data_IF_015204446240
#
_entry.id   IF_015204446240
#
_cell.length_a   1.000
_cell.length_b   1.000
_cell.length_c   1.000
_cell.angle_alpha   90.00
_cell.angle_beta   90.00
_cell.angle_gamma   90.00
#
_symmetry.space_group_name_H-M   'P 1'
#
loop_
_entity.id
_entity.type
_entity.pdbx_description
1 polymer ?
#
# COMPACT_ATOMS: atom_id res chain seq x y z
N UNK A 1 -17.16 -9.08 19.93
CA UNK A 1 -17.00 -10.24 18.43
C UNK A 1 -16.41 -9.24 17.27
N UNK A 2 -14.99 -9.53 16.83
CA UNK A 2 -14.40 -8.92 16.12
C UNK A 2 -14.68 -8.90 14.99
N UNK A 3 -15.07 -7.89 13.79
CA UNK A 3 -15.30 -7.84 12.81
C UNK A 3 -14.42 -8.15 11.45
N UNK A 4 -13.88 -9.50 11.31
CA UNK A 4 -12.96 -9.81 10.37
C UNK A 4 -14.09 -10.58 9.57
N UNK A 5 -13.36 -10.48 8.17
CA UNK A 5 -13.84 -11.35 6.91
C UNK A 5 -13.19 -12.12 6.72
N UNK A 6 -13.22 -13.65 6.25
CA UNK A 6 -12.13 -14.14 5.83
C UNK A 6 -12.36 -14.83 4.05
N UNK A 7 -11.48 -13.78 3.45
CA UNK A 7 -11.46 -14.13 1.82
C UNK A 7 -11.25 -15.34 1.45
N UNK A 8 -11.79 -15.70 0.47
CA UNK A 8 -11.52 -17.23 -0.69
C UNK A 8 -10.20 -16.54 -0.87
N UNK A 9 -10.11 -15.64 -1.27
CA UNK A 9 -7.98 -15.88 -1.80
C UNK A 9 -7.51 -14.87 -0.73
N UNK A 10 -6.73 -15.22 -0.25
CA UNK A 10 -6.32 -14.50 0.98
C UNK A 10 -4.70 -13.63 0.71
N UNK A 11 -4.45 -13.64 -0.70
CA UNK A 11 -3.74 -12.64 -1.03
C UNK A 11 -4.16 -12.38 -2.65
N UNK A 12 -3.67 -11.69 -3.03
CA UNK A 12 -3.26 -11.35 -4.93
C UNK A 12 -3.75 -12.28 -5.48
N UNK A 13 -4.60 -12.22 -6.67
CA UNK A 13 -4.96 -13.21 -7.53
C UNK A 13 -4.26 -13.00 -9.14
N UNK A 14 -4.02 -14.15 -9.99
CA UNK A 14 -3.66 -13.80 -10.87
C UNK A 14 -3.78 -12.92 -11.69
N UNK A 15 -2.87 -12.21 -12.64
CA UNK A 15 -3.45 -11.47 -13.50
C UNK A 15 -3.08 -10.72 -14.49
N UNK A 16 -3.81 -9.75 -15.50
CA UNK A 16 -3.44 -9.43 -16.34
C UNK A 16 -3.55 -8.21 -16.72
N UNK A 17 -2.38 -7.18 -16.27
CA UNK A 17 -2.64 -5.86 -16.85
C UNK A 17 -2.62 -4.71 -17.88
N UNK A 18 -2.64 -5.95 -18.98
CA UNK A 18 -2.73 -5.24 -20.62
C UNK A 18 -3.96 -5.80 -21.08
N UNK A 19 -5.07 -6.18 -20.71
CA UNK A 19 -5.88 -6.83 -21.53
C UNK A 19 -6.49 -5.84 -23.05
N UNK A 20 -6.52 -6.55 -24.39
CA UNK A 20 -7.09 -5.34 -25.15
C UNK A 20 -8.56 -5.77 -25.09
N UNK A 21 -9.39 -4.30 -25.62
CA UNK A 21 -11.01 -4.30 -25.36
C UNK A 21 -11.44 -5.31 -25.87
N UNK A 22 -11.17 -5.81 -27.35
CA UNK A 22 -12.43 -6.91 -27.14
C UNK A 22 -12.21 -7.58 -26.26
N UNK A 23 -11.13 -8.51 -25.96
CA UNK A 23 -11.34 -9.47 -24.96
C UNK A 23 -11.48 -9.32 -23.57
N UNK A 24 -11.55 -7.94 -23.42
CA UNK A 24 -12.09 -7.22 -22.09
C UNK A 24 -13.43 -7.40 -22.31
N UNK A 25 -14.23 -6.94 -23.08
CA UNK A 25 -15.67 -6.82 -22.94
C UNK A 25 -16.30 -7.93 -23.12
N UNK A 26 -15.31 -9.45 -23.43
CA UNK A 26 -16.21 -10.34 -23.07
C UNK A 26 -15.76 -10.91 -21.61
N UNK A 27 -15.02 -10.60 -21.07
CA UNK A 27 -14.78 -10.60 -19.70
C UNK A 27 -15.59 -9.82 -19.00
N UNK A 28 -16.03 -8.86 -19.39
CA UNK A 28 -16.83 -7.64 -18.57
C UNK A 28 -18.29 -8.09 -18.61
N UNK A 29 -18.58 -8.77 -19.88
CA UNK A 29 -19.79 -9.34 -20.14
C UNK A 29 -20.24 -10.60 -18.94
N UNK A 30 -19.06 -11.01 -18.83
CA UNK A 30 -18.94 -12.83 -18.02
C UNK A 30 -19.32 -11.85 -16.30
N UNK A 31 -18.66 -11.27 -16.13
CA UNK A 31 -18.95 -10.07 -14.92
C UNK A 31 -19.80 -10.12 -14.21
N UNK A 32 -20.62 -8.68 -15.35
CA UNK A 32 -22.06 -8.08 -15.52
C UNK A 32 -22.81 -9.43 -15.79
N UNK A 33 -22.93 -10.78 -16.01
CA UNK A 33 -23.85 -11.44 -16.09
C UNK A 33 -24.15 -12.13 -14.59
N UNK A 34 -23.57 -12.14 -13.54
CA UNK A 34 -22.77 -12.56 -12.13
C UNK A 34 -23.68 -11.74 -11.24
N UNK A 35 -23.20 -10.34 -11.66
CA UNK A 35 -23.10 -8.46 -10.99
C UNK A 35 -25.10 -8.73 -10.43
N UNK A 36 -25.97 -8.69 -12.03
CA UNK A 36 -26.77 -8.78 -12.23
C UNK A 36 -27.37 -7.42 -10.93
N UNK A 37 -28.84 -7.75 -10.44
CA UNK A 37 -29.35 -6.69 -9.59
C UNK A 37 -29.14 -6.63 -8.25
N UNK A 38 -27.90 -7.43 -8.11
CA UNK A 38 -27.21 -7.70 -6.36
C UNK A 38 -26.30 -6.67 -6.14
N UNK A 39 -25.70 -6.14 -7.60
CA UNK A 39 -24.33 -5.29 -7.29
C UNK A 39 -24.53 -4.31 -6.42
N UNK A 40 -23.25 -3.86 -5.44
CA UNK A 40 -23.02 -2.30 -4.66
C UNK A 40 -22.21 -1.66 -5.90
N UNK A 41 -22.79 -0.74 -5.50
CA UNK A 41 -21.99 0.39 -6.12
C UNK A 41 -21.82 1.04 -5.43
N UNK A 42 -20.35 2.13 -5.64
CA UNK A 42 -19.99 3.22 -5.05
C UNK A 42 -18.58 3.76 -5.65
N UNK A 43 -18.86 5.24 -5.51
CA UNK A 43 -17.96 5.92 -6.42
C UNK A 43 -16.93 6.59 -5.72
N UNK A 44 -16.01 5.95 -5.80
CA UNK A 44 -14.29 6.79 -5.14
C UNK A 44 -14.10 8.11 -5.16
N UNK A 45 -13.58 8.82 -4.97
CA UNK A 45 -12.43 9.93 -5.37
C UNK A 45 -11.12 9.78 -4.55
N UNK A 46 -10.71 9.81 -5.81
CA UNK A 46 -8.36 9.69 -5.56
C UNK A 46 -7.96 10.82 -6.56
N UNK A 47 -8.27 11.84 -5.54
CA UNK A 47 -7.10 13.07 -6.05
C UNK A 47 -7.44 14.12 -7.27
N UNK A 48 -9.42 13.77 -7.30
CA UNK A 48 -10.04 14.53 -8.40
C UNK A 48 -10.57 13.18 -9.54
N UNK A 49 -9.36 12.16 -9.72
CA UNK A 49 -10.22 11.32 -10.60
C UNK A 49 -11.20 10.71 -9.51
N UNK A 50 -12.22 9.88 -10.12
CA UNK A 50 -13.62 9.29 -9.98
C UNK A 50 -13.68 7.90 -10.20
N UNK A 51 -12.87 6.78 -9.16
CA UNK A 51 -13.19 5.50 -10.10
C UNK A 51 -14.71 4.58 -9.17
N UNK A 52 -15.38 4.13 -10.20
CA UNK A 52 -16.37 3.23 -9.23
C UNK A 52 -16.27 2.01 -9.12
N UNK A 53 -16.53 1.21 -8.02
CA UNK A 53 -16.99 0.16 -7.32
C UNK A 53 -17.75 -0.35 -8.10
N UNK A 54 -18.22 -1.32 -8.71
CA UNK A 54 -19.31 -2.44 -8.92
C UNK A 54 -19.04 -3.87 -8.87
N UNK A 55 -19.39 -4.59 -7.58
CA UNK A 55 -19.08 -5.52 -7.04
C UNK A 55 -20.03 -6.45 -6.47
N UNK A 56 -20.29 -8.07 -6.04
CA UNK A 56 -21.65 -8.56 -4.88
C UNK A 56 -20.77 -9.04 -3.80
N UNK A 57 -19.14 -8.84 -3.86
CA UNK A 57 -18.94 -9.04 -2.39
C UNK A 57 -19.47 -8.12 -1.25
N UNK A 58 -20.15 -8.07 -0.08
CA UNK A 58 -20.23 -7.15 0.93
C UNK A 58 -19.41 -6.59 1.47
N UNK A 59 -18.42 -7.75 2.00
CA UNK A 59 -16.88 -7.03 2.50
C UNK A 59 -16.02 -6.26 1.71
N UNK A 60 -15.61 -6.51 0.50
CA UNK A 60 -15.16 -5.57 -0.65
C UNK A 60 -15.89 -3.89 -0.47
N UNK A 61 -17.09 -4.21 -0.76
CA UNK A 61 -17.94 -2.75 -0.52
C UNK A 61 -17.72 -2.18 0.65
N UNK A 62 -17.86 -2.29 1.94
CA UNK A 62 -17.47 -2.03 3.26
C UNK A 62 -16.47 -1.44 3.35
N UNK A 63 -15.23 -2.21 2.74
CA UNK A 63 -13.88 -1.70 2.66
C UNK A 63 -13.89 -0.72 1.99
N UNK A 64 -14.21 -0.47 0.70
CA UNK A 64 -14.55 0.44 -0.16
C UNK A 64 -15.23 1.81 0.45
N UNK A 65 -16.48 1.94 0.95
CA UNK A 65 -16.91 2.51 1.57
C UNK A 65 -16.11 3.50 2.43
N UNK A 66 -15.64 2.38 3.08
CA UNK A 66 -14.68 3.00 4.80
C UNK A 66 -13.41 3.27 4.16
N UNK A 67 -12.89 2.72 3.11
CA UNK A 67 -11.58 4.03 2.65
C UNK A 67 -11.32 4.67 2.00
N UNK A 68 -12.34 5.28 0.81
CA UNK A 68 -12.20 6.12 0.01
C UNK A 68 -13.40 7.41 0.34
N UNK A 69 -12.90 8.49 0.13
CA UNK A 69 -13.84 9.88 -0.16
C UNK A 69 -14.81 9.40 -1.13
N UNK A 70 -15.91 9.99 -1.27
CA UNK A 70 -17.43 9.82 -2.11
C UNK A 70 -16.72 10.56 -3.37
N UNK A 71 -16.38 9.84 -4.06
CA UNK A 71 -16.95 10.74 -5.69
C UNK A 71 -18.20 11.44 -6.10
N UNK A 72 -18.25 12.89 -5.82
CA UNK A 72 -19.38 13.55 -6.13
C UNK A 72 -19.79 13.54 -7.66
N UNK A 73 -18.80 13.43 -8.45
CA UNK A 73 -19.14 14.17 -9.77
C UNK A 73 -19.98 12.69 -10.66
N UNK A 74 -20.63 13.58 -11.83
CA UNK A 74 -21.46 12.33 -12.20
C UNK A 74 -20.32 11.66 -13.32
N UNK A 75 -19.40 11.68 -14.11
CA UNK A 75 -18.53 10.94 -14.82
C UNK A 75 -17.97 10.28 -13.98
N UNK A 76 -17.50 8.96 -14.36
CA UNK A 76 -16.40 8.36 -13.52
C UNK A 76 -14.87 7.86 -14.80
N UNK A 77 -13.83 8.17 -14.49
CA UNK A 77 -12.87 7.84 -15.33
C UNK A 77 -12.25 6.44 -15.43
N UNK A 78 -13.00 5.73 -14.94
CA UNK A 78 -12.55 4.47 -14.41
C UNK A 78 -13.70 3.25 -13.83
N UNK A 79 -13.46 1.89 -13.89
CA UNK A 79 -14.82 1.37 -13.44
C UNK A 79 -13.81 -0.09 -12.93
N UNK A 80 -14.64 -0.38 -11.73
CA UNK A 80 -13.79 -2.17 -11.12
C UNK A 80 -15.73 -2.72 -11.60
N UNK A 81 -15.32 -4.06 -12.02
CA UNK A 81 -16.44 -4.88 -11.76
C UNK A 81 -16.01 -5.71 -10.88
N UNK A 82 -16.26 -6.29 -9.64
CA UNK A 82 -15.76 -7.57 -8.90
C UNK A 82 -17.02 -8.46 -9.14
N UNK A 83 -16.88 -9.45 -9.50
CA UNK A 83 -18.20 -10.76 -9.31
C UNK A 83 -17.02 -11.64 -8.90
N UNK A 84 -17.59 -11.70 -7.54
CA UNK A 84 -17.81 -13.34 -7.08
C UNK A 84 -18.66 -14.18 -6.95
N UNK A 85 -18.27 -15.81 -7.10
CA UNK A 85 -19.24 -16.69 -7.07
C UNK A 85 -19.39 -17.17 -9.14
N UNK A 86 -18.72 -16.67 -9.74
CA UNK A 86 -18.39 -17.14 -11.51
C UNK A 86 -17.97 -18.68 -11.52
N UNK A 87 -18.98 -19.35 -11.86
CA UNK A 87 -18.95 -20.94 -12.18
C UNK A 87 -17.63 -21.26 -13.12
N UNK A 88 -16.96 -22.03 -12.80
CA UNK A 88 -16.18 -22.30 -13.36
C UNK A 88 -14.62 -21.24 -13.71
N UNK A 89 -14.82 -20.28 -13.34
CA UNK A 89 -13.17 -19.32 -13.23
C UNK A 89 -12.96 -19.37 -12.12
N UNK A 90 -11.53 -19.54 -12.82
CA UNK A 90 -10.52 -19.82 -11.54
C UNK A 90 -10.60 -17.62 -10.71
N UNK A 91 -10.30 -17.31 -9.55
CA UNK A 91 -9.60 -16.66 -9.06
C UNK A 91 -8.82 -15.90 -9.99
N UNK A 92 -9.51 -14.56 -10.21
CA UNK A 92 -8.40 -13.12 -11.42
C UNK A 92 -8.83 -12.17 -11.26
N UNK A 93 -7.78 -11.48 -12.37
CA UNK A 93 -7.91 -10.12 -12.06
C UNK A 93 -7.59 -9.45 -13.56
N UNK A 94 -8.42 -8.76 -14.51
CA UNK A 94 -8.04 -8.28 -15.60
C UNK A 94 -7.74 -6.58 -15.55
N UNK A 95 -7.19 -6.06 -16.21
CA UNK A 95 -7.45 -4.49 -17.20
C UNK A 95 -7.20 -4.03 -18.29
N UNK A 96 -8.31 -3.07 -18.55
CA UNK A 96 -7.48 -2.88 -20.01
C UNK A 96 -7.62 -1.24 -19.88
N UNK A 97 -5.97 -1.61 -20.29
CA UNK A 97 -5.86 0.34 -20.39
C UNK A 97 -6.57 1.07 -21.21
N UNK A 98 -7.58 0.95 -22.61
CA UNK A 98 -7.90 1.48 -23.56
C UNK A 98 -9.08 1.96 -22.90
N UNK A 99 -10.07 1.50 -21.75
CA UNK A 99 -11.28 1.63 -21.65
C UNK A 99 -11.06 2.50 -19.66
N UNK A 100 -9.58 2.17 -19.45
CA UNK A 100 -9.65 2.44 -18.08
C UNK A 100 -10.62 1.83 -17.04
N UNK A 101 -10.70 0.42 -17.49
CA UNK A 101 -11.33 -0.63 -16.35
C UNK A 101 -10.56 -1.73 -16.08
N UNK A 102 -10.99 -2.79 -15.10
CA UNK A 102 -10.87 -3.64 -14.62
C UNK A 102 -12.37 -4.70 -14.48
N UNK A 103 -11.45 -5.78 -14.43
CA UNK A 103 -13.10 -7.56 -13.68
C UNK A 103 -11.86 -8.06 -13.03
N UNK A 104 -12.63 -8.65 -12.13
CA UNK A 104 -12.41 -9.60 -10.86
C UNK A 104 -12.82 -10.68 -11.01
N UNK A 105 -12.86 -11.68 -10.79
CA UNK A 105 -13.17 -13.18 -10.85
C UNK A 105 -13.14 -13.49 -9.48
N UNK A 106 -14.08 -14.13 -8.77
CA UNK A 106 -13.48 -15.07 -7.64
C UNK A 106 -12.90 -14.56 -6.48
N UNK A 107 -12.48 -13.32 -5.73
CA UNK A 107 -11.69 -12.81 -5.45
C UNK A 107 -12.66 -11.79 -4.98
N UNK A 108 -12.14 -12.23 -3.12
CA UNK A 108 -12.50 -10.91 -2.14
C UNK A 108 -10.98 -10.26 -1.57
N UNK A 109 -9.99 -10.39 -1.86
CA UNK A 109 -9.43 -9.84 -1.31
C UNK A 109 -9.30 -8.34 -1.57
N UNK A 110 -9.26 -7.12 -0.88
CA UNK A 110 -9.79 -5.97 -0.50
C UNK A 110 -8.59 -5.13 -1.64
N UNK A 111 -7.06 -5.95 -0.77
CA UNK A 111 -6.30 -5.02 -0.95
C UNK A 111 -5.55 -5.22 -2.46
N UNK A 112 -5.90 -6.08 -3.35
CA UNK A 112 -6.05 -6.00 -4.94
C UNK A 112 -6.73 -4.94 -5.38
N UNK A 113 -8.16 -4.99 -5.12
CA UNK A 113 -8.97 -3.60 -5.65
C UNK A 113 -8.84 -2.49 -5.08
N UNK A 114 -8.01 -2.55 -3.59
CA UNK A 114 -7.43 -1.03 -3.45
C UNK A 114 -6.51 -0.21 -4.53
N UNK A 115 -5.25 -1.36 -4.61
CA UNK A 115 -4.35 -1.21 -4.96
C UNK A 115 -4.29 -0.45 -6.76
N UNK A 116 -5.05 -1.45 -7.59
CA UNK A 116 -5.88 -1.10 -9.06
C UNK A 116 -6.82 0.19 -8.74
N UNK A 117 -7.29 0.56 -8.19
CA UNK A 117 -8.22 2.06 -8.22
C UNK A 117 -7.27 2.87 -7.76
N UNK A 118 -6.23 2.43 -6.84
CA UNK A 118 -4.90 3.66 -7.07
C UNK A 118 -4.16 3.56 -8.29
N UNK A 119 -3.65 2.49 -8.83
CA UNK A 119 -3.37 2.46 -10.60
C UNK A 119 -3.80 2.79 -10.92
N UNK A 120 -5.48 2.54 -11.11
CA UNK A 120 -6.28 3.20 -12.54
C UNK A 120 -6.74 4.50 -12.56
N UNK A 121 -6.60 5.48 -11.01
CA UNK A 121 -6.21 6.73 -10.89
C UNK A 121 -5.37 7.32 -11.03
N UNK A 122 -3.72 6.80 -10.76
CA UNK A 122 -2.64 7.19 -11.17
C UNK A 122 -2.32 7.17 -12.75
N UNK A 123 -2.93 6.72 -14.07
CA UNK A 123 -2.65 6.40 -15.09
C UNK A 123 -3.84 7.82 -15.44
N UNK A 124 -4.88 8.30 -14.96
CA UNK A 124 -5.34 9.70 -15.25
C UNK A 124 -4.43 11.06 -14.86
N UNK A 125 -4.14 10.88 -13.86
CA UNK A 125 -3.50 11.88 -12.64
C UNK A 125 -2.02 11.95 -13.77
N UNK A 126 -1.42 10.98 -13.97
CA UNK A 126 0.05 11.03 -14.46
C UNK A 126 -0.42 11.63 -16.26
N UNK A 127 -1.24 11.45 -16.64
CA UNK A 127 -2.02 11.62 -18.22
C UNK A 127 -2.07 12.96 -18.27
N UNK A 128 -2.99 13.72 -17.18
CA UNK A 128 -4.14 14.85 -17.31
C UNK A 128 -3.82 15.56 -16.36
N UNK A 129 -3.34 15.14 -15.46
CA UNK A 129 -2.91 16.11 -14.52
C UNK A 129 -1.52 16.24 -13.82
N UNK A 130 -0.37 16.79 -14.74
CA UNK A 130 0.99 16.05 -14.00
C UNK A 130 1.35 15.76 -12.87
N UNK A 131 0.58 14.81 -12.26
CA UNK A 131 0.55 14.25 -11.11
C UNK A 131 0.98 12.89 -11.01
N UNK A 132 2.26 13.05 -10.03
CA UNK A 132 3.07 11.71 -9.31
C UNK A 132 2.32 10.64 -8.61
N UNK A 133 2.50 9.71 -9.01
CA UNK A 133 2.21 8.99 -7.83
C UNK A 133 3.01 7.64 -7.44
N UNK A 134 3.30 7.98 -6.03
CA UNK A 134 4.63 6.69 -5.50
C UNK A 134 3.79 5.85 -4.71
N UNK A 135 4.14 4.70 -4.73
CA UNK A 135 4.02 3.81 -3.94
C UNK A 135 5.35 4.21 -2.79
N UNK A 136 4.51 4.40 -1.60
CA UNK A 136 5.42 5.10 -0.46
C UNK A 136 4.92 5.62 0.39
N UNK A 137 5.34 5.49 1.86
CA UNK A 137 4.48 5.68 3.07
C UNK A 137 5.12 7.22 3.09
N UNK A 138 3.94 8.23 3.51
CA UNK A 138 4.20 9.58 3.98
C UNK A 138 4.29 9.87 5.61
N UNK A 139 4.90 10.68 6.01
CA UNK A 139 5.20 11.12 7.40
C UNK A 139 5.41 12.56 7.11
N UNK A 140 5.22 13.03 8.30
CA UNK A 140 5.31 14.77 8.38
C UNK A 140 6.39 14.43 10.14
N UNK A 141 7.30 15.43 10.14
CA UNK A 141 8.02 15.72 11.24
C UNK A 141 8.54 17.28 11.50
N UNK A 142 8.32 17.61 12.81
CA UNK A 142 8.26 19.25 12.62
C UNK A 142 7.89 20.14 11.17
N UNK A 143 6.79 19.66 10.59
CA UNK A 143 6.13 20.65 9.75
C UNK A 143 6.96 20.07 8.15
N UNK A 144 8.11 19.17 8.56
CA UNK A 144 8.49 18.57 7.20
C UNK A 144 8.01 17.16 6.50
N UNK A 145 7.80 16.71 5.39
CA UNK A 145 7.37 15.78 4.90
C UNK A 145 8.90 14.40 4.64
N UNK A 146 8.32 13.34 4.63
CA UNK A 146 9.19 12.57 4.04
C UNK A 146 8.67 11.05 3.65
N UNK A 147 8.79 10.89 2.18
CA UNK A 147 8.50 10.20 1.68
C UNK A 147 9.23 8.74 1.59
N UNK A 148 9.07 7.35 1.89
CA UNK A 148 9.59 6.38 2.43
C UNK A 148 9.13 5.13 1.15
N UNK A 149 10.51 5.03 0.17
CA UNK A 149 9.76 4.07 -0.86
C UNK A 149 10.84 2.97 -0.51
N UNK A 150 9.77 1.43 -0.31
CA UNK A 150 10.74 0.98 0.08
C UNK A 150 10.24 -0.57 -0.92
N UNK A 151 11.02 -1.65 -1.27
CA UNK A 151 10.61 -3.29 -1.35
C UNK A 151 9.90 -3.83 -0.28
N UNK A 152 9.13 -4.75 -0.37
CA UNK A 152 8.15 -4.97 0.58
C UNK A 152 9.37 -6.09 1.96
N UNK A 153 9.15 -5.97 2.97
CA UNK A 153 10.19 -6.76 3.86
C UNK A 153 11.63 -5.51 3.87
N UNK A 154 11.89 -4.69 3.88
CA UNK A 154 12.88 -3.60 3.80
C UNK A 154 13.15 -2.50 5.04
N UNK A 155 11.20 -2.94 5.53
CA UNK A 155 11.33 -2.15 6.80
C UNK A 155 10.78 -0.61 6.70
N UNK A 156 9.82 -0.76 6.02
CA UNK A 156 8.97 0.74 5.57
C UNK A 156 8.11 0.80 6.54
N UNK A 157 6.94 0.28 6.59
CA UNK A 157 6.06 0.19 7.72
C UNK A 157 6.81 0.52 9.20
N UNK A 158 8.21 -0.12 9.68
CA UNK A 158 8.51 0.04 10.57
C UNK A 158 9.50 1.84 10.87
N UNK A 159 10.02 2.27 9.99
CA UNK A 159 10.37 3.71 9.80
C UNK A 159 9.54 4.90 9.66
N UNK A 160 8.45 4.47 8.96
CA UNK A 160 7.21 5.14 8.77
C UNK A 160 6.69 5.63 10.48
N UNK A 161 6.24 4.03 10.87
CA UNK A 161 5.77 4.10 12.14
C UNK A 161 6.52 4.84 13.78
N UNK A 162 7.61 4.77 13.51
CA UNK A 162 8.89 5.96 14.58
C UNK A 162 8.71 7.28 14.17
N UNK A 163 8.76 7.59 12.45
CA UNK A 163 8.51 9.36 12.90
C UNK A 163 7.12 9.69 13.35
N UNK A 164 5.81 8.54 12.56
CA UNK A 164 4.82 9.31 13.00
C UNK A 164 4.48 8.97 14.57
N UNK A 165 5.38 8.26 15.60
CA UNK A 165 5.32 7.97 16.90
C UNK A 165 6.25 9.33 17.53
N UNK A 166 6.78 10.19 16.56
CA UNK A 166 7.29 11.33 17.50
C UNK A 166 6.69 12.35 18.41
N UNK A 167 6.99 13.18 18.99
CA UNK A 167 6.08 13.92 19.73
C UNK A 167 5.51 15.26 18.91
N UNK A 168 6.57 15.44 17.44
CA UNK A 168 6.39 16.87 16.50
C UNK A 168 6.06 15.56 15.24
N UNK A 169 5.52 14.21 15.40
CA UNK A 169 5.65 13.50 13.77
C UNK A 169 3.97 13.26 13.56
N UNK A 170 3.68 13.59 12.27
CA UNK A 170 2.20 13.42 11.96
C UNK A 170 1.56 11.95 11.03
N UNK A 171 0.80 11.81 11.09
CA UNK A 171 0.72 10.63 9.93
C UNK A 171 -0.16 11.27 8.79
N UNK A 172 0.13 11.18 7.66
CA UNK A 172 0.01 11.23 6.42
C UNK A 172 -0.60 10.04 5.77
N UNK A 173 0.17 9.18 5.36
CA UNK A 173 -0.45 7.67 4.82
C UNK A 173 0.90 7.04 4.62
N UNK A 174 0.40 5.54 4.64
CA UNK A 174 1.41 4.03 5.15
C UNK A 174 1.79 3.77 3.73
N UNK A 175 0.79 4.18 2.59
CA UNK A 175 1.17 3.26 1.53
C UNK A 175 1.23 3.78 -0.22
N UNK A 176 0.64 4.57 0.05
CA UNK A 176 0.28 5.57 -1.41
C UNK A 176 1.00 7.37 -1.62
N UNK A 177 1.21 7.95 -2.35
CA UNK A 177 1.58 9.52 -2.13
C UNK A 177 1.16 10.23 -3.87
N UNK A 178 0.25 11.01 -3.68
CA UNK A 178 0.15 11.73 -5.21
C UNK A 178 0.66 13.10 -4.58
N UNK A 179 1.24 13.37 -5.61
CA UNK A 179 1.97 14.48 -5.85
C UNK A 179 2.11 15.39 -7.18
N UNK A 180 1.59 16.64 -7.09
CA UNK A 180 1.18 17.78 -8.38
C UNK A 180 2.14 18.37 -8.38
N UNK A 181 3.08 18.34 -9.90
CA UNK A 181 4.34 19.05 -9.94
C UNK A 181 3.60 20.58 -10.26
N UNK A 182 2.58 20.65 -11.31
CA UNK A 182 2.08 21.87 -11.55
C UNK A 182 2.21 22.61 -9.92
N UNK A 183 1.13 22.54 -9.21
CA UNK A 183 1.23 22.91 -7.75
C UNK A 183 2.60 23.01 -7.17
N UNK A 184 3.58 22.39 -7.10
CA UNK A 184 4.88 21.88 -7.28
C UNK A 184 5.56 23.55 -7.41
N UNK A 185 5.12 23.62 -8.84
CA UNK A 185 5.98 24.59 -9.96
C UNK A 185 5.42 26.34 -9.15
N UNK A 186 3.83 25.97 -8.75
CA UNK A 186 3.35 27.54 -8.23
C UNK A 186 4.01 27.80 -7.12
N UNK A 187 4.17 26.76 -5.87
CA UNK A 187 4.37 27.12 -4.16
C UNK A 187 5.61 27.12 -4.24
N UNK A 188 6.80 27.14 -5.31
CA UNK A 188 8.48 26.46 -4.97
C UNK A 188 8.29 25.13 -4.29
N UNK A 189 7.52 24.37 -3.96
CA UNK A 189 7.87 23.55 -3.45
C UNK A 189 6.92 22.20 -3.28
N UNK A 190 7.40 20.66 -3.13
CA UNK A 190 6.57 19.67 -3.03
C UNK A 190 5.64 19.61 -2.15
N UNK A 191 4.21 18.92 -2.45
CA UNK A 191 3.15 18.49 -1.58
C UNK A 191 2.56 17.31 -1.85
N UNK A 192 3.03 15.94 -1.10
CA UNK A 192 2.52 14.82 -1.18
C UNK A 192 1.11 14.45 0.31
N UNK A 193 0.12 13.81 -0.61
CA UNK A 193 -1.30 13.82 -0.25
C UNK A 193 -1.30 12.27 -0.39
N UNK A 194 -2.23 11.75 0.36
CA UNK A 194 -2.65 10.17 0.90
C UNK A 194 -4.11 10.60 0.30
N UNK A 195 -4.74 9.42 -0.75
CA UNK A 195 -6.14 9.91 -1.22
C UNK A 195 -6.70 9.03 -0.40
N UNK A 196 -6.38 7.82 0.56
CA UNK A 196 -7.09 6.85 1.04
C UNK A 196 -7.60 7.36 2.40
N UNK A 197 -8.62 7.74 3.05
CA UNK A 197 -9.56 7.77 4.34
C UNK A 197 -8.70 6.98 5.53
N UNK A 198 -8.85 5.91 5.49
CA UNK A 198 -7.89 4.60 6.45
C UNK A 198 -6.58 4.42 5.68
N UNK A 199 -5.83 3.40 6.89
CA UNK A 199 -4.90 2.65 6.61
C UNK A 199 -4.96 1.74 6.85
N UNK A 200 -4.46 0.41 5.42
CA UNK A 200 -4.58 -0.37 5.48
C UNK A 200 -3.44 -1.63 5.86
N UNK A 201 -3.52 -1.32 7.47
CA UNK A 201 -2.28 -1.93 7.96
C UNK A 201 -2.33 -3.72 7.97
N UNK A 202 -0.84 -4.17 8.19
CA UNK A 202 -0.74 -5.48 8.51
C UNK A 202 -0.94 -5.59 9.57
N UNK A 203 -1.53 -6.88 10.11
CA UNK A 203 -2.24 -6.64 11.69
C UNK A 203 -0.56 -7.27 12.02
N UNK A 204 0.14 -7.48 11.32
CA UNK A 204 1.39 -8.75 12.05
C UNK A 204 2.20 -7.52 12.60
N UNK A 205 2.25 -6.20 12.84
CA UNK A 205 2.52 -5.01 13.61
C UNK A 205 2.46 -5.33 14.80
N UNK A 206 1.29 -5.73 15.33
CA UNK A 206 0.52 -5.85 16.55
C UNK A 206 1.93 -6.66 17.28
N UNK A 207 2.83 -7.77 16.73
CA UNK A 207 3.96 -8.59 17.05
C UNK A 207 4.88 -7.30 18.11
N UNK A 208 5.26 -6.48 17.42
CA UNK A 208 6.41 -5.97 18.04
C UNK A 208 5.70 -4.35 18.86
N UNK A 209 4.13 -4.31 18.50
CA UNK A 209 3.50 -2.67 18.87
C UNK A 209 2.41 -3.38 19.51
N UNK A 210 2.24 -3.41 20.65
CA UNK A 210 1.09 -4.32 21.88
C UNK A 210 -0.04 -3.30 21.32
N UNK A 211 0.21 -2.39 21.57
CA UNK A 211 -1.10 -1.63 21.95
C UNK A 211 -2.15 -1.37 20.43
N UNK A 212 -1.12 -1.48 19.41
CA UNK A 212 -2.25 -1.57 18.12
C UNK A 212 -3.37 -2.67 18.09
N UNK A 213 -3.42 -3.63 19.29
CA UNK A 213 -4.71 -4.81 19.36
C UNK A 213 -5.69 -4.19 19.74
N UNK A 214 -5.62 -2.95 20.43
CA UNK A 214 -7.09 -2.08 20.65
C UNK A 214 -7.68 -1.34 19.76
N UNK A 215 -6.51 -1.16 19.01
CA UNK A 215 -7.19 -0.19 17.35
C UNK A 215 -7.49 -1.60 16.89
N UNK A 216 -6.65 -2.95 16.24
CA UNK A 216 -7.43 -3.55 15.36
C UNK A 216 -8.94 -3.96 15.83
N UNK A 217 -8.58 -4.20 17.21
CA UNK A 217 -10.46 -5.14 17.70
C UNK A 217 -11.65 -4.10 17.07
N UNK A 218 -11.05 -2.99 17.01
CA UNK A 218 -12.21 -2.00 16.42
C UNK A 218 -12.16 -1.55 15.30
N UNK A 219 -11.02 -2.33 14.66
CA UNK A 219 -11.51 -2.00 12.94
C UNK A 219 -12.28 -3.11 12.31
N UNK A 220 -12.62 -2.76 10.92
CA UNK A 220 -12.69 -3.68 10.36
C UNK A 220 -11.47 -4.46 9.36
N UNK A 221 -11.21 -6.31 9.77
CA UNK A 221 -10.32 -6.94 9.77
C UNK A 221 -10.78 -8.04 8.58
N UNK A 222 -9.68 -8.27 7.79
CA UNK A 222 -9.18 -9.52 6.71
C UNK A 222 -8.44 -10.20 7.18
N UNK A 223 -8.79 -12.13 7.32
CA UNK A 223 -7.56 -13.11 7.48
C UNK A 223 -7.00 -13.08 8.45
N UNK A 224 -7.98 -12.57 9.65
CA UNK A 224 -7.42 -12.59 11.34
C UNK A 224 -7.21 -13.75 11.77
N UNK A 225 -6.29 -14.95 12.25
CA UNK A 225 -6.76 -16.33 12.39
C UNK A 225 -7.05 -16.15 14.18
N UNK A 226 -8.72 -16.49 13.90
CA UNK A 226 -9.70 -16.88 15.29
C UNK A 226 -9.63 -17.77 15.79
N UNK A 227 -8.92 -19.09 15.59
CA UNK A 227 -8.72 -20.27 15.89
C UNK A 227 -7.08 -21.04 16.10
N UNK A 228 -6.96 -21.35 17.11
CA UNK A 228 -5.59 -21.99 17.35
C UNK A 228 -5.17 -22.65 16.87
N UNK A 229 -5.95 -23.85 16.14
CA UNK A 229 -5.78 -24.93 15.16
C UNK A 229 -5.64 -24.34 13.67
N UNK A 230 -5.58 -23.42 12.95
CA UNK A 230 -5.52 -23.01 12.56
C UNK A 230 -3.76 -21.82 12.26
N UNK A 231 -3.24 -22.15 13.42
CA UNK A 231 -2.11 -20.94 13.45
C UNK A 231 -0.74 -21.93 13.04
N UNK A 232 -0.04 -21.56 12.25
CA UNK A 232 1.11 -22.42 11.74
C UNK A 232 2.30 -22.38 12.70
N UNK A 233 2.20 -21.53 14.00
CA UNK A 233 3.01 -21.15 14.81
C UNK A 233 3.59 -21.73 16.13
N UNK A 234 2.11 -22.47 16.63
CA UNK A 234 1.79 -23.33 17.73
C UNK A 234 3.15 -23.50 17.93
N UNK A 235 3.80 -23.74 18.92
CA UNK A 235 4.87 -24.69 19.60
C UNK A 235 4.80 -25.47 20.81
N UNK A 236 4.54 -26.89 20.35
CA UNK A 236 3.95 -28.00 21.66
C UNK A 236 2.53 -27.89 21.82
N UNK A 237 1.85 -27.51 23.11
CA UNK A 237 0.77 -27.40 24.08
C UNK A 237 0.45 -25.82 24.04
N UNK A 238 1.39 -25.15 24.79
CA UNK A 238 0.97 -23.86 25.06
C UNK A 238 2.09 -22.62 24.57
N UNK A 239 3.22 -23.21 23.76
CA UNK A 239 4.45 -22.35 23.19
C UNK A 239 3.76 -21.86 21.86
N UNK A 240 4.54 -20.79 20.96
CA UNK A 240 4.70 -19.93 19.91
C UNK A 240 5.67 -19.56 19.09
N UNK A 241 5.96 -20.57 17.97
CA UNK A 241 7.59 -20.38 17.38
C UNK A 241 7.84 -18.99 16.98
N UNK A 242 7.14 -18.05 16.89
CA UNK A 242 7.11 -16.73 16.59
C UNK A 242 7.46 -15.57 17.65
N UNK A 243 7.03 -16.07 18.81
CA UNK A 243 7.77 -14.98 20.03
C UNK A 243 8.55 -15.81 20.61
N UNK A 244 8.36 -16.93 20.67
CA UNK A 244 9.30 -18.10 22.21
C UNK A 244 8.69 -18.10 23.32
N UNK A 245 7.54 -17.34 23.19
CA UNK A 245 6.34 -16.86 24.58
C UNK A 245 5.05 -18.05 24.48
N UNK A 246 4.55 -17.58 25.45
CA UNK A 246 2.60 -18.29 25.61
C UNK A 246 2.50 -17.87 24.14
N UNK A 247 1.31 -18.68 23.76
CA UNK A 247 0.82 -18.74 22.76
C UNK A 247 -0.36 -17.98 23.22
N UNK A 248 -0.93 -16.67 22.39
CA UNK A 248 -1.88 -15.83 22.70
C UNK A 248 -2.92 -16.16 22.88
N UNK A 249 -3.52 -17.80 22.19
CA UNK A 249 -4.86 -17.90 22.39
C UNK A 249 -4.82 -19.01 23.93
N UNK A 250 -3.21 -19.29 24.35
CA UNK A 250 -3.12 -20.14 25.54
C UNK A 250 -3.80 -18.31 27.02
N UNK A 251 -2.96 -17.74 26.18
CA UNK A 251 -2.88 -16.07 27.20
C UNK A 251 -4.61 -15.38 27.15
N UNK A 252 -5.78 -16.55 27.01
CA UNK A 252 -7.24 -16.03 26.64
C UNK A 252 -7.86 -15.32 25.59
N UNK A 253 -6.92 -15.06 24.49
CA UNK A 253 -7.15 -14.20 23.46
C UNK A 253 -7.95 -15.18 22.17
N UNK A 254 -8.74 -14.26 21.93
CA UNK A 254 -9.51 -14.93 21.15
C UNK A 254 -9.28 -14.92 18.91
N UNK A 255 -8.05 -14.24 19.33
CA UNK A 255 -7.72 -14.08 17.82
C UNK A 255 -6.20 -13.61 18.29
N UNK A 256 -5.21 -14.20 16.74
CA UNK A 256 -4.11 -14.13 17.12
C UNK A 256 -3.81 -13.27 15.22
N UNK A 257 -3.36 -11.77 16.09
CA UNK A 257 -3.07 -11.24 14.37
C UNK A 257 -1.43 -10.81 13.65
N UNK A 258 -1.10 -11.86 14.44
CA UNK A 258 0.40 -12.55 13.56
C UNK A 258 0.70 -13.47 13.53
N UNK A 259 -0.71 -14.29 13.00
CA UNK A 259 -0.36 -15.96 12.80
C UNK A 259 -0.62 -15.73 11.50
N UNK A 260 -0.92 -14.85 10.86
CA UNK A 260 -0.70 -15.13 9.20
C UNK A 260 -0.78 -13.55 8.89
N UNK A 261 0.88 -13.66 8.38
CA UNK A 261 1.59 -12.11 7.93
C UNK A 261 1.24 -11.29 6.66
N UNK A 262 0.14 -11.73 6.03
CA UNK A 262 -1.26 -10.98 5.45
C UNK A 262 -2.72 -10.81 5.75
N UNK A 263 -2.37 -11.07 6.64
CA UNK A 263 -4.02 -10.58 8.07
C UNK A 263 -3.71 -8.99 8.00
N UNK A 264 -5.30 -8.55 7.54
CA UNK A 264 -5.62 -6.64 7.61
C UNK A 264 -6.05 -6.29 8.88
N UNK A 265 -6.01 -4.88 9.06
CA UNK A 265 -7.00 -3.90 9.60
C UNK A 265 -6.95 -3.20 8.58
N UNK A 266 -8.26 -2.20 8.47
CA UNK A 266 -8.55 -0.75 7.78
C UNK A 266 -9.05 0.11 8.75
N UNK A 267 -8.08 0.68 9.34
CA UNK A 267 -7.99 1.63 10.19
C UNK A 267 -8.29 3.13 10.24
N UNK A 268 -9.00 4.03 10.36
CA UNK A 268 -9.40 5.13 10.65
C UNK A 268 -8.34 5.95 10.62
N UNK A 269 -7.58 6.72 9.80
CA UNK A 269 -6.11 7.54 10.36
C UNK A 269 -6.45 7.88 11.73
N UNK A 270 -7.80 8.50 12.38
CA UNK A 270 -7.60 9.09 13.85
C UNK A 270 -7.31 8.14 14.58
N UNK A 271 -8.08 7.25 14.20
CA UNK A 271 -7.90 6.20 15.56
C UNK A 271 -6.10 5.55 15.49
N UNK A 272 -5.47 5.76 14.49
CA UNK A 272 -4.42 4.99 15.01
C UNK A 272 -3.22 5.68 16.13
N UNK A 273 -3.36 7.10 16.35
CA UNK A 273 -2.37 7.52 17.01
C UNK A 273 -3.19 9.22 17.66
N UNK A 274 -4.54 9.25 17.96
CA UNK A 274 -5.44 10.05 17.90
C UNK A 274 -5.45 11.11 16.70
N UNK A 275 -6.30 11.94 17.00
CA UNK A 275 -6.57 12.73 15.68
C UNK A 275 -5.82 14.52 15.09
N UNK A 276 -5.56 14.41 16.60
CA UNK A 276 -3.93 15.53 16.44
C UNK A 276 -2.99 15.76 15.88
N UNK A 277 -2.52 13.98 15.64
CA UNK A 277 -1.79 13.60 15.08
C UNK A 277 -1.46 13.53 13.21
N UNK A 278 -2.76 13.45 12.88
CA UNK A 278 -3.08 13.27 11.27
C UNK A 278 -2.85 14.57 10.54
N UNK A 279 -2.18 14.67 9.16
CA UNK A 279 -2.48 15.38 8.28
C UNK A 279 -2.46 15.06 7.39
N UNK A 280 -3.18 15.91 6.02
CA UNK A 280 -3.77 15.07 5.23
C UNK A 280 -3.03 15.40 4.37
N UNK A 281 -1.68 16.40 3.84
CA UNK A 281 -0.76 16.40 3.33
C UNK A 281 0.88 16.75 4.16
N UNK A 282 1.47 16.88 3.17
CA UNK A 282 2.59 17.45 3.49
C UNK A 282 4.02 17.67 2.77
N UNK A 283 4.73 19.05 2.90
CA UNK A 283 5.91 19.43 2.04
C UNK A 283 6.53 18.42 2.07
N UNK A 284 7.40 17.70 1.11
CA UNK A 284 7.93 17.06 0.71
C UNK A 284 9.30 17.58 0.96
N UNK A 285 9.76 17.41 1.60
CA UNK A 285 11.75 17.63 1.69
C UNK A 285 12.86 16.45 1.83
N UNK A 286 12.52 15.64 1.95
CA UNK A 286 12.95 14.12 2.12
C UNK A 286 12.53 12.69 1.30
N UNK A 287 12.92 12.17 0.00
CA UNK A 287 12.60 10.82 -0.26
C UNK A 287 13.90 10.02 0.16
N UNK A 288 13.47 8.49 0.52
CA UNK A 288 14.18 8.11 1.47
C UNK A 288 13.49 6.78 0.85
N UNK A 289 14.57 5.94 0.14
CA UNK A 289 14.41 4.55 -0.75
C UNK A 289 15.38 3.52 0.35
N UNK A 290 14.94 2.72 0.64
CA UNK A 290 14.91 1.42 1.09
C UNK A 290 15.72 0.10 0.89
N UNK A 291 16.74 -0.33 1.33
CA UNK A 291 17.35 -1.65 0.71
C UNK A 291 17.53 -2.80 1.50
N UNK A 292 17.77 -3.95 1.59
CA UNK A 292 18.51 -4.89 2.53
C UNK A 292 19.25 -5.65 2.22
N UNK A 293 20.47 -5.45 2.18
CA UNK A 293 21.65 -6.86 1.82
C UNK A 293 23.12 -6.53 2.65
N UNK A 294 23.72 -7.35 2.82
CA UNK A 294 24.70 -7.70 3.79
C UNK A 294 26.05 -7.19 2.92
N UNK A 295 26.34 -6.31 1.66
CA UNK A 295 27.31 -5.78 1.15
C UNK A 295 27.45 -3.95 0.94
N UNK A 296 26.09 -3.46 0.86
CA UNK A 296 26.32 -2.42 0.42
C UNK A 296 26.15 -1.65 1.69
N UNK A 297 26.77 -0.24 1.29
CA UNK A 297 26.79 1.08 2.76
C UNK A 297 25.17 1.37 3.31
N UNK A 298 25.60 1.54 4.11
CA UNK A 298 24.76 1.64 5.83
C UNK A 298 23.86 2.74 4.86
N UNK A 299 24.31 4.09 4.49
CA UNK A 299 23.58 5.20 3.97
C UNK A 299 24.15 5.32 3.27
N UNK A 300 23.58 6.03 1.07
CA UNK A 300 23.96 6.66 0.00
C UNK A 300 23.39 8.04 -0.15
N UNK A 301 23.68 9.11 -0.42
CA UNK A 301 22.73 10.33 -0.46
C UNK A 301 22.97 10.34 -2.42
N UNK A 302 21.98 10.22 -2.90
CA UNK A 302 21.69 10.50 -4.21
C UNK A 302 21.49 11.80 -4.80
N UNK A 303 22.29 11.97 -5.78
CA UNK A 303 21.47 13.00 -6.79
C UNK A 303 20.46 12.38 -7.95
N UNK A 304 20.27 12.92 -8.71
CA UNK A 304 18.88 12.37 -9.42
C UNK A 304 18.58 11.23 -10.28
N UNK A 305 20.14 11.60 -11.01
CA UNK A 305 20.31 10.32 -11.82
C UNK A 305 20.87 9.43 -11.29
N UNK A 306 21.36 9.10 -10.31
CA UNK A 306 21.51 7.74 -9.08
C UNK A 306 20.32 7.68 -8.68
N UNK A 307 19.23 8.37 -8.18
CA UNK A 307 18.27 7.78 -7.71
C UNK A 307 17.31 7.33 -8.53
N UNK A 308 17.16 7.65 -10.07
CA UNK A 308 15.96 7.18 -10.88
C UNK A 308 16.82 6.09 -11.16
N UNK A 309 18.34 5.65 -11.81
CA UNK A 309 18.68 4.72 -12.18
C UNK A 309 18.38 3.31 -10.91
N UNK A 310 18.30 3.97 -9.28
CA UNK A 310 17.86 2.94 -8.46
C UNK A 310 16.37 2.21 -8.42
N UNK A 311 15.57 3.47 -8.79
CA UNK A 311 14.00 3.68 -8.70
C UNK A 311 13.80 2.83 -10.32
N UNK A 312 14.40 2.91 -11.45
CA UNK A 312 13.86 2.50 -12.87
C UNK A 312 14.33 1.05 -12.23
N UNK A 313 15.13 0.55 -11.77
CA UNK A 313 16.17 -0.80 -11.83
C UNK A 313 14.97 -1.52 -11.00
N UNK A 314 14.78 -0.91 -9.53
CA UNK A 314 13.67 -1.54 -8.75
C UNK A 314 14.10 -2.84 -8.19
N UNK A 315 15.58 -3.18 -8.20
CA UNK A 315 15.84 -4.50 -7.22
C UNK A 315 15.69 -4.68 -6.17
N UNK A 316 15.33 -5.55 -5.53
CA UNK A 316 15.19 -6.42 -4.40
C UNK A 316 15.44 -7.73 -3.91
N UNK A 317 15.96 -7.81 -3.07
CA UNK A 317 16.04 -9.54 -2.59
C UNK A 317 14.48 -10.46 -1.74
N UNK A 318 13.86 -10.99 -2.61
CA UNK A 318 12.77 -11.69 -2.11
C UNK A 318 12.77 -12.39 -0.76
N UNK A 319 12.23 -12.18 -0.13
CA UNK A 319 12.57 -12.55 1.18
C UNK A 319 11.52 -13.32 1.91
N UNK A 320 11.65 -14.12 2.68
CA UNK A 320 10.59 -15.04 3.37
C UNK A 320 9.38 -14.22 3.85
N UNK A 321 8.42 -14.87 3.48
CA UNK A 321 6.88 -13.83 3.44
C UNK A 321 6.25 -12.91 2.80
N UNK A 322 7.39 -12.96 1.79
CA UNK A 322 7.22 -11.99 0.45
C UNK A 322 7.65 -12.95 -0.59
N UNK A 323 5.87 -12.98 -1.45
CA UNK A 323 6.05 -13.24 -2.58
C UNK A 323 6.35 -15.16 -2.92
N UNK A 324 6.49 -15.20 -3.84
CA UNK A 324 6.50 -17.33 -3.89
C UNK A 324 7.29 -17.71 -3.02
N UNK A 325 7.01 -19.06 -2.54
CA UNK A 325 8.39 -19.51 -1.85
C UNK A 325 9.72 -19.71 -2.41
N UNK A 326 9.71 -20.45 -3.65
CA UNK A 326 10.88 -20.67 -4.72
C UNK A 326 11.39 -19.66 -5.24
N UNK A 327 10.85 -18.31 -4.83
CA UNK A 327 11.90 -17.20 -5.43
C UNK A 327 12.45 -16.48 -3.94
N UNK A 328 11.93 -16.78 -3.04
CA UNK A 328 12.92 -16.49 -1.24
C UNK A 328 14.69 -16.79 -1.46
N UNK A 329 15.24 -15.20 -1.56
CA UNK A 329 16.63 -15.56 -1.96
C UNK A 329 17.03 -14.87 -2.87
N UNK A 330 16.21 -14.97 -4.26
CA UNK A 330 16.49 -14.57 -5.49
C UNK A 330 16.48 -12.64 -5.44
N UNK A 331 16.90 -12.66 -6.27
CA UNK A 331 16.85 -11.02 -6.66
C UNK A 331 15.51 -10.71 -7.58
N UNK A 332 14.78 -9.65 -7.17
CA UNK A 332 13.49 -9.61 -8.02
C UNK A 332 13.52 -7.98 -8.44
N UNK A 333 12.90 -7.79 -9.46
CA UNK A 333 12.51 -6.45 -9.60
C UNK A 333 11.46 -5.91 -10.04
N UNK A 334 11.13 -4.54 -9.41
CA UNK A 334 9.93 -3.97 -9.50
C UNK A 334 10.58 -2.56 -10.08
N UNK A 335 10.18 -1.95 -11.27
CA UNK A 335 10.20 -0.56 -11.73
C UNK A 335 9.69 0.11 -10.86
N UNK A 336 10.07 1.42 -10.39
CA UNK A 336 9.90 2.51 -9.82
C UNK A 336 9.15 1.81 -8.10
N UNK A 337 9.68 0.51 -7.80
CA UNK A 337 9.02 0.17 -6.62
C UNK A 337 7.21 0.06 -6.39
N UNK A 338 6.86 0.35 -7.70
CA UNK A 338 5.37 0.48 -7.97
C UNK A 338 4.60 -0.87 -8.73
N UNK A 339 3.94 -1.72 -8.09
CA UNK A 339 3.92 -2.86 -9.23
C UNK A 339 1.97 -2.25 -9.77
N UNK A 340 2.27 -1.35 -9.21
CA UNK A 340 0.27 -0.80 -9.70
C UNK A 340 0.24 -0.20 -10.54
N UNK A 341 1.56 0.65 -10.94
CA UNK A 341 1.11 1.53 -12.38
C UNK A 341 0.91 0.77 -13.40
N UNK A 342 -0.20 0.69 -13.62
CA UNK A 342 -1.27 -0.18 -14.27
C UNK A 342 -1.00 0.55 -15.86
N UNK A 343 -0.69 1.75 -16.13
CA UNK A 343 -0.37 2.11 -17.36
C UNK A 343 1.34 2.94 -16.77
N UNK A 344 2.11 1.84 -17.29
CA UNK A 344 3.11 2.46 -17.19
C UNK A 344 3.99 3.29 -18.06
N UNK A 345 4.90 4.76 -17.54
CA UNK A 345 5.03 5.36 -17.99
C UNK A 345 6.77 5.68 -17.92
N UNK A 346 7.67 5.28 -18.07
CA UNK A 346 8.94 4.99 -17.80
C UNK A 346 9.27 6.56 -17.84
N UNK A 347 9.31 7.41 -18.68
CA UNK A 347 9.65 8.55 -19.40
C UNK A 347 8.83 9.52 -18.19
N UNK A 348 7.96 9.56 -18.18
CA UNK A 348 7.46 10.34 -17.24
C UNK A 348 7.60 9.99 -15.34
N UNK A 349 7.81 9.11 -15.25
CA UNK A 349 8.33 7.92 -14.08
C UNK A 349 9.50 9.32 -13.81
N UNK A 350 10.74 9.06 -14.93
CA UNK A 350 12.06 9.30 -14.47
C UNK A 350 11.83 10.86 -14.43
N UNK A 351 11.26 11.92 -15.15
CA UNK A 351 10.81 13.05 -15.17
C UNK A 351 10.78 13.38 -13.62
N UNK A 352 9.45 12.63 -13.60
CA UNK A 352 8.65 13.26 -11.98
C UNK A 352 9.80 12.92 -11.01
N UNK A 353 10.53 12.38 -10.95
CA UNK A 353 12.00 11.63 -10.03
C UNK A 353 12.67 13.07 -10.16
N UNK A 354 13.36 12.78 -11.44
CA UNK A 354 14.03 14.16 -11.32
C UNK A 354 13.61 15.45 -10.90
N UNK A 355 12.50 15.91 -11.20
CA UNK A 355 12.50 17.13 -11.02
C UNK A 355 12.30 17.46 -9.52
N UNK A 356 11.56 16.27 -8.61
CA UNK A 356 11.84 16.15 -7.72
C UNK A 356 12.98 16.53 -6.57
N UNK A 357 13.78 15.81 -7.54
CA UNK A 357 15.39 16.10 -6.52
C UNK A 357 15.66 17.39 -6.80
N UNK A 358 16.24 18.00 -8.11
CA UNK A 358 16.83 18.44 -8.73
C UNK A 358 16.36 20.14 -9.00
N UNK A 359 14.62 19.77 -9.46
CA UNK A 359 14.43 21.66 -9.61
C UNK A 359 13.72 21.42 -7.81
N UNK A 360 13.36 21.12 -7.61
CA UNK A 360 12.77 21.09 -5.92
C UNK A 360 13.60 21.30 -4.42
N UNK A 361 14.56 20.07 -5.08
CA UNK A 361 15.66 20.40 -3.93
C UNK A 361 15.41 19.45 -2.77
N UNK A 362 14.02 18.35 -3.03
CA UNK A 362 14.16 17.21 -2.70
C UNK A 362 15.17 16.37 -2.12
N UNK A 363 15.84 16.05 -0.65
CA UNK A 363 16.85 14.97 -0.56
C UNK A 363 16.41 13.57 -0.82
N UNK A 364 17.18 13.19 -1.53
CA UNK A 364 17.12 11.89 -1.63
C UNK A 364 18.42 10.74 -0.90
N UNK A 365 18.22 9.77 -0.44
CA UNK A 365 18.51 8.93 0.51
C UNK A 365 18.15 7.49 0.44
N UNK A 366 19.46 6.49 0.07
CA UNK A 366 19.30 5.48 -0.04
C UNK A 366 19.78 4.97 1.23
N UNK A 367 19.13 4.05 2.15
CA UNK A 367 19.34 3.40 2.95
C UNK A 367 19.61 2.23 3.53
N UNK A 368 20.27 1.23 3.65
CA UNK A 368 20.74 -0.43 4.21
C UNK A 368 20.21 -0.58 5.33
N UNK A 369 19.13 -1.14 5.33
CA UNK A 369 18.57 -2.03 6.51
C UNK A 369 18.86 -3.39 7.00
N UNK A 370 19.67 -3.81 5.95
CA UNK A 370 20.49 -5.09 6.07
C UNK A 370 22.25 -4.88 7.25
N UNK A 371 22.57 -4.20 7.13
CA UNK A 371 23.52 -3.61 7.93
C UNK A 371 23.47 -2.26 8.94
N UNK A 372 22.39 -1.82 9.12
CA UNK A 372 22.08 -0.86 10.32
C UNK A 372 21.16 -1.63 11.31
N UNK A 373 21.18 -0.94 12.59
CA UNK A 373 19.85 -1.51 13.34
C UNK A 373 18.52 -0.18 13.02
N UNK A 374 17.57 -0.53 13.62
CA UNK A 374 16.41 0.42 12.95
C UNK A 374 16.69 1.78 13.62
N UNK A 375 17.09 1.86 15.01
CA UNK A 375 17.63 3.12 15.62
C UNK A 375 18.57 4.10 14.78
N UNK A 376 19.76 3.33 14.28
CA UNK A 376 20.62 4.17 13.51
C UNK A 376 20.36 4.43 12.33
N UNK A 377 19.09 3.82 11.31
CA UNK A 377 18.50 4.26 10.20
C UNK A 377 17.84 5.16 10.81
N UNK A 378 16.39 5.18 11.56
CA UNK A 378 15.67 6.05 11.71
C UNK A 378 16.65 7.70 12.42
N UNK A 379 17.70 7.39 12.91
CA UNK A 379 18.31 9.09 13.32
C UNK A 379 18.58 8.86 11.76
N UNK A 380 19.22 8.65 10.94
CA UNK A 380 19.78 9.03 10.05
C UNK A 380 18.87 9.75 8.68
N UNK A 381 17.13 9.73 9.23
CA UNK A 381 16.09 10.04 8.74
C UNK A 381 15.90 10.82 9.16
N UNK A 382 15.89 11.20 10.60
CA UNK A 382 16.24 12.56 11.30
C UNK A 382 17.02 13.43 11.29
N UNK A 383 18.37 13.37 11.12
CA UNK A 383 19.08 14.01 11.11
C UNK A 383 19.24 14.50 9.57
N UNK A 384 18.77 13.79 8.65
CA UNK A 384 18.71 14.42 7.17
C UNK A 384 17.15 15.76 6.77
N UNK A 385 16.05 15.24 7.43
CA UNK A 385 15.35 16.12 7.94
C UNK A 385 15.26 17.89 8.45
N UNK A 386 16.15 16.99 9.69
CA UNK A 386 16.77 18.51 10.43
C UNK A 386 17.75 19.59 9.31
N UNK A 387 18.77 18.70 8.76
CA UNK A 387 19.48 19.45 8.04
C UNK A 387 19.03 20.09 6.43
N UNK A 388 17.35 20.51 6.35
CA UNK A 388 16.70 20.30 5.03
C UNK A 388 16.23 21.85 5.03
#
# INVERSE_FOLDING_TARGET
MLDNYVTASTSRVKSDKNVPRGKFEELKKTAKKKLSSKAFHSKANLNGVTIEFNGNSHHQYEFWKMNWFEGMKPSVDGRIFSAFGVEGVEPSAYYCPDTNESVFFNTEYYGQCKSWALGMAAAVLERDFNTHSIHGACAQVEGKGVIIVAPTGTGKTTQAFKLMELPGGRVVGDDWVYINHDEGENQGYLVGRQPEKSLYMRTETQKDKPWLRNTFDESKCENIVVNKKECEFTDGEYGCKMTGNTCVFNDGNRWCYYAFGNSRALVRREDLLGADKIADDARVDLLVLLRRDATSPAAVRLDADKAVEVLKKGEFMVRPGAGPKDMWGKLGSEPWYNPYLLRLDNARQEQFFRDMISKFGVKCLLLNTGVESIESTHKRILKALASS
#
